data_IF_403079932533
#
_entry.id   IF_403079932533
#
_cell.length_a   1.000
_cell.length_b   1.000
_cell.length_c   1.000
_cell.angle_alpha   90.00
_cell.angle_beta   90.00
_cell.angle_gamma   90.00
#
_symmetry.space_group_name_H-M   'P 1'
#
loop_
_entity.id
_entity.type
_entity.pdbx_description
1 polymer ?
#
# COMPACT_ATOMS: atom_id res chain seq x y z
N UNK A 1 -6.81 27.50 12.06
CA UNK A 1 -5.88 26.17 11.19
C UNK A 1 -5.29 25.35 12.41
N UNK A 2 -4.74 24.43 12.55
CA UNK A 2 -3.97 23.68 13.78
C UNK A 2 -2.88 23.75 12.76
N UNK A 3 -1.38 23.91 13.62
CA UNK A 3 -0.66 23.66 13.17
C UNK A 3 0.53 22.20 14.08
N UNK A 4 -0.32 21.89 14.49
CA UNK A 4 0.24 20.57 15.40
C UNK A 4 -0.18 19.25 14.47
N UNK A 5 -0.81 19.40 13.64
CA UNK A 5 -0.96 18.28 12.43
C UNK A 5 -0.28 18.47 11.21
N UNK A 6 0.09 17.36 10.90
CA UNK A 6 0.95 17.21 9.20
C UNK A 6 0.16 16.27 8.91
N UNK A 7 -0.75 16.85 7.48
CA UNK A 7 -1.27 15.76 7.10
C UNK A 7 -1.00 15.57 5.15
N UNK A 8 -1.67 14.75 5.04
CA UNK A 8 -0.79 13.82 4.47
C UNK A 8 -2.05 13.14 3.17
N UNK A 9 -2.08 13.63 2.28
CA UNK A 9 -3.40 12.81 1.34
C UNK A 9 -3.04 11.82 0.21
N UNK A 10 -3.82 10.63 -0.15
CA UNK A 10 -3.67 9.92 -1.34
C UNK A 10 -4.68 9.49 -1.61
N UNK A 11 -4.99 9.70 -3.02
CA UNK A 11 -6.53 8.95 -3.53
C UNK A 11 -6.39 7.44 -3.82
N UNK A 12 -6.20 6.79 -3.20
CA UNK A 12 -6.00 5.34 -3.07
C UNK A 12 -6.65 4.79 -3.92
N UNK A 13 -8.36 4.51 -3.53
CA UNK A 13 -9.26 4.40 -4.41
C UNK A 13 -9.62 4.59 -5.88
N UNK A 14 -8.99 5.82 -6.22
CA UNK A 14 -8.90 6.04 -7.54
C UNK A 14 -7.30 5.32 -8.27
N UNK A 15 -6.36 5.49 -7.90
CA UNK A 15 -5.28 4.68 -7.80
C UNK A 15 -5.71 3.21 -7.85
N UNK A 16 -6.36 2.36 -6.88
CA UNK A 16 -7.12 1.19 -7.45
C UNK A 16 -7.64 0.97 -9.10
N UNK A 17 -8.64 2.06 -9.04
CA UNK A 17 -9.45 1.70 -10.08
C UNK A 17 -8.52 1.99 -11.43
N UNK A 18 -8.05 3.00 -11.43
CA UNK A 18 -6.70 3.18 -12.91
C UNK A 18 -5.99 2.73 -12.54
N UNK A 19 -5.43 1.57 -11.75
CA UNK A 19 -4.66 0.25 -12.53
C UNK A 19 -5.16 -0.72 -12.04
N UNK A 20 -6.28 -1.17 -12.31
CA UNK A 20 -6.88 -2.43 -12.54
C UNK A 20 -6.48 -2.91 -11.20
N UNK A 21 -6.90 -2.92 -9.66
CA UNK A 21 -6.46 -3.46 -8.63
C UNK A 21 -7.71 -2.70 -7.92
N UNK A 22 -8.89 -2.91 -8.41
CA UNK A 22 -10.38 -2.62 -7.56
C UNK A 22 -10.28 -3.20 -6.38
N UNK A 23 -10.74 -2.94 -5.38
CA UNK A 23 -10.96 -3.07 -4.36
C UNK A 23 -8.97 -3.31 -3.11
N UNK A 24 -7.89 -2.81 -3.87
CA UNK A 24 -6.89 -2.60 -3.03
C UNK A 24 -6.44 -1.91 -2.31
N UNK A 25 -7.25 -0.78 -2.33
CA UNK A 25 -7.40 0.76 -1.49
C UNK A 25 -6.63 0.44 -0.60
N UNK A 26 -6.77 -0.33 0.03
CA UNK A 26 -6.14 -0.49 1.49
C UNK A 26 -4.80 -0.77 1.38
N UNK A 27 -4.33 -2.05 0.86
CA UNK A 27 -3.08 -2.16 0.70
C UNK A 27 -2.02 -1.19 -0.06
N UNK A 28 -2.42 -0.05 -1.06
CA UNK A 28 -2.23 1.07 -1.33
C UNK A 28 -1.80 2.06 -0.23
N UNK A 29 -2.59 2.54 0.52
CA UNK A 29 -2.63 2.88 1.63
C UNK A 29 -1.70 2.52 2.73
N UNK A 30 -1.62 1.09 2.74
CA UNK A 30 -0.53 0.49 3.75
C UNK A 30 0.88 1.08 3.01
N UNK A 31 1.47 0.56 1.57
CA UNK A 31 2.39 1.33 1.56
C UNK A 31 2.69 2.48 1.55
N UNK A 32 1.73 3.77 0.94
CA UNK A 32 1.94 5.01 1.23
C UNK A 32 1.95 5.25 3.42
N UNK A 33 1.72 4.80 3.94
CA UNK A 33 2.06 4.52 5.85
C UNK A 33 3.40 4.06 6.05
N UNK A 34 4.10 3.09 4.92
CA UNK A 34 5.43 2.62 5.58
C UNK A 34 6.54 3.77 4.51
N UNK A 35 6.07 4.30 3.39
CA UNK A 35 7.21 4.91 3.04
C UNK A 35 7.08 6.10 4.27
N UNK A 36 5.98 7.17 4.56
CA UNK A 36 6.15 8.73 5.26
C UNK A 36 6.40 8.41 6.47
N UNK A 37 6.33 6.74 7.07
CA UNK A 37 6.50 6.88 8.66
C UNK A 37 7.87 5.62 8.72
N UNK A 38 8.44 5.77 7.66
CA UNK A 38 9.57 4.46 7.58
C UNK A 38 9.30 3.44 8.83
N UNK A 39 8.36 3.04 9.43
CA UNK A 39 8.12 2.39 10.50
C UNK A 39 8.82 0.09 10.28
N UNK A 40 8.75 0.12 9.13
CA UNK A 40 9.54 -1.22 8.46
C UNK A 40 9.79 -0.76 6.92
N UNK A 41 10.54 -1.31 6.45
CA UNK A 41 11.64 -1.71 5.68
C UNK A 41 10.93 -1.93 4.80
N UNK A 42 11.12 -1.42 3.33
CA UNK A 42 10.12 -1.58 2.25
C UNK A 42 9.61 -3.58 2.09
N UNK A 43 10.97 -4.08 1.69
CA UNK A 43 11.04 -5.38 1.32
C UNK A 43 11.05 -6.52 2.48
N UNK A 44 11.17 -6.01 4.03
CA UNK A 44 10.77 -7.10 4.68
C UNK A 44 9.36 -7.30 5.17
N UNK A 45 8.26 -5.92 5.01
CA UNK A 45 7.12 -5.90 4.96
C UNK A 45 6.51 -6.38 4.04
N UNK A 46 6.46 -6.26 2.70
CA UNK A 46 6.39 -7.02 1.62
C UNK A 46 6.26 -8.59 1.80
N UNK A 47 7.42 -8.81 2.25
CA UNK A 47 7.85 -10.46 2.84
C UNK A 47 6.51 -11.18 3.56
N UNK A 48 6.66 -10.13 4.85
CA UNK A 48 5.49 -10.47 5.69
C UNK A 48 4.15 -10.48 5.03
N UNK A 49 3.67 -9.62 4.07
CA UNK A 49 2.73 -9.52 3.49
C UNK A 49 2.29 -10.87 2.62
N UNK A 50 3.44 -11.14 2.25
CA UNK A 50 3.29 -12.29 0.80
C UNK A 50 2.73 -13.71 1.89
N UNK A 51 4.16 -13.27 2.92
CA UNK A 51 3.44 -14.91 4.37
C UNK A 51 1.93 -14.83 4.58
N UNK A 52 1.79 -13.61 4.89
CA UNK A 52 0.27 -13.75 5.24
C UNK A 52 -0.92 -14.12 4.54
N UNK A 53 -0.27 -14.71 3.22
CA UNK A 53 -2.00 -15.03 2.28
C UNK A 53 -1.48 -16.56 2.27
N UNK A 54 -3.03 -17.29 2.18
CA UNK A 54 -2.85 -18.73 2.06
C UNK A 54 -2.90 -18.96 0.40
N UNK A 55 -2.37 -20.20 0.64
CA UNK A 55 -1.76 -20.73 -0.20
C UNK A 55 -3.09 -20.96 -1.48
N UNK A 56 -4.53 -21.11 -0.75
CA UNK A 56 -5.29 -20.97 -1.45
C UNK A 56 -6.04 -19.88 -2.30
N UNK A 57 -5.11 -18.69 -2.12
CA UNK A 57 -5.50 -17.30 -2.31
C UNK A 57 -4.14 -16.84 -3.39
N UNK A 58 -3.09 -18.15 -3.60
CA UNK A 58 -2.01 -17.42 -4.17
C UNK A 58 -2.32 -16.11 -5.53
N UNK A 59 -3.03 -16.05 -6.10
CA UNK A 59 -3.41 -15.54 -7.10
C UNK A 59 -3.37 -13.27 -6.32
N UNK A 60 -3.42 -13.43 -5.24
CA UNK A 60 -3.66 -12.41 -4.51
C UNK A 60 -1.62 -11.62 -3.84
N UNK A 61 -1.27 -12.69 -4.16
CA UNK A 61 0.56 -12.37 -3.68
C UNK A 61 0.58 -11.66 -5.11
N UNK A 62 0.68 -11.19 -5.95
CA UNK A 62 1.36 -10.53 -7.27
C UNK A 62 0.05 -8.76 -6.63
N UNK A 63 -0.72 -9.14 -7.02
CA UNK A 63 -2.00 -8.00 -6.79
C UNK A 63 -1.60 -7.13 -5.55
N UNK A 64 -1.43 -7.79 -4.53
CA UNK A 64 -1.23 -7.25 -3.29
C UNK A 64 0.19 -6.41 -3.63
N UNK A 65 1.90 -7.40 -4.11
CA UNK A 65 2.71 -6.35 -4.28
C UNK A 65 2.80 -5.29 -4.99
N UNK A 66 1.75 -5.43 -6.06
CA UNK A 66 1.83 -4.21 -6.98
C UNK A 66 1.19 -2.84 -6.21
N UNK A 67 0.21 -2.98 -5.47
CA UNK A 67 -0.93 -2.44 -4.56
C UNK A 67 0.05 -1.80 -3.64
N UNK A 68 0.85 -2.69 -2.82
CA UNK A 68 1.75 -1.89 -2.09
C UNK A 68 3.01 -0.94 -2.40
N UNK A 69 3.54 -1.37 -4.02
CA UNK A 69 4.43 -0.60 -4.23
C UNK A 69 4.21 0.85 -5.12
N UNK A 70 2.70 0.42 -5.78
CA UNK A 70 2.02 1.67 -6.17
C UNK A 70 1.63 2.68 -5.08
N UNK A 71 1.07 2.19 -3.68
CA UNK A 71 0.92 3.23 -2.56
C UNK A 71 2.54 3.23 -2.02
N UNK A 72 3.77 2.85 -2.25
CA UNK A 72 4.74 3.24 -0.92
C UNK A 72 5.39 3.99 -1.68
N UNK A 73 5.56 3.65 -3.12
CA UNK A 73 5.96 5.48 -4.50
C UNK A 73 4.87 6.40 -4.53
N UNK A 74 4.25 6.73 -4.40
CA UNK A 74 3.28 7.39 -4.07
C UNK A 74 3.56 8.45 -3.70
N UNK A 75 4.10 9.43 -4.78
CA UNK A 75 4.85 10.84 -4.24
C UNK A 75 3.65 11.94 -4.11
N UNK A 76 3.74 12.41 -2.71
CA UNK A 76 2.96 12.90 -1.84
C UNK A 76 4.03 14.31 -1.59
#
# INVERSE_FOLDING_TARGET
MRSDIKAFYIPASELAEKNNLSGMANVIFLGAIIAKTQMFEYDYFLKLLTESIPASKAHLIEINKKALDLGYNYTI
#
